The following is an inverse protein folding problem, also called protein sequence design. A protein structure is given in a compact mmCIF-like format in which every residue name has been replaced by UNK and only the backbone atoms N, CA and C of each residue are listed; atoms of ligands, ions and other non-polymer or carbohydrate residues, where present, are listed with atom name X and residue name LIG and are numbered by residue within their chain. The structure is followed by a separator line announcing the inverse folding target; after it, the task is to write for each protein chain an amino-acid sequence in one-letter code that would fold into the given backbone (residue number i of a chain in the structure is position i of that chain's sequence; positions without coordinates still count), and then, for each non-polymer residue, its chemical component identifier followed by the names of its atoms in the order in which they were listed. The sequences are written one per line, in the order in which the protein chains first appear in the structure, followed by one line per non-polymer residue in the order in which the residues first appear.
data_IF_182952078820
#
_entry.id   IF_182952078820
#
_cell.length_a   1.000
_cell.length_b   1.000
_cell.length_c   1.000
_cell.angle_alpha   90.00
_cell.angle_beta   90.00
_cell.angle_gamma   90.00
#
_symmetry.space_group_name_H-M   'P 1'
#
loop_
_entity.id
_entity.type
_entity.pdbx_description
1 polymer ?
#
# COMPACT_ATOMS: atom_id res chain seq x y z
N UNK A 1 18.19 19.46 22.74
CA UNK A 1 17.26 18.87 22.60
C UNK A 1 17.11 18.14 21.06
N UNK A 2 17.62 16.48 21.42
CA UNK A 2 17.25 15.66 20.39
C UNK A 2 15.98 15.46 20.16
N UNK A 3 15.56 15.74 19.24
CA UNK A 3 14.17 14.72 18.15
C UNK A 3 14.66 14.60 16.88
N UNK A 4 14.30 13.09 16.88
CA UNK A 4 15.23 12.46 16.31
C UNK A 4 14.07 12.50 15.07
N UNK A 5 14.39 13.10 13.82
CA UNK A 5 13.65 12.99 12.52
C UNK A 5 15.41 12.82 11.42
N UNK A 6 15.87 11.82 11.67
CA UNK A 6 16.89 11.05 10.69
C UNK A 6 16.67 9.53 10.36
N UNK A 7 15.38 9.04 10.54
CA UNK A 7 14.94 7.55 10.41
C UNK A 7 14.17 7.44 9.19
N UNK A 8 13.28 8.53 8.41
CA UNK A 8 12.97 8.14 7.33
C UNK A 8 13.72 8.79 6.14
N UNK A 9 14.84 8.89 6.06
CA UNK A 9 15.72 8.34 5.17
C UNK A 9 15.32 8.03 4.07
N UNK A 10 14.17 8.53 2.82
CA UNK A 10 13.73 8.52 1.46
C UNK A 10 14.11 7.22 0.74
N UNK A 11 14.41 5.75 0.92
CA UNK A 11 14.83 4.88 0.56
C UNK A 11 14.43 4.02 1.53
N UNK A 12 13.78 2.69 0.65
CA UNK A 12 13.43 1.59 1.41
C UNK A 12 14.85 0.48 1.30
N UNK A 13 14.81 0.46 2.70
CA UNK A 13 15.98 -0.12 3.49
C UNK A 13 16.41 -1.51 2.32
N UNK A 14 17.86 -1.33 2.02
CA UNK A 14 18.14 -2.53 0.92
C UNK A 14 17.97 -3.83 1.58
N UNK A 15 18.19 -3.99 2.73
CA UNK A 15 17.36 -5.29 3.54
C UNK A 15 16.26 -5.50 3.26
N UNK A 16 15.28 -4.89 3.32
CA UNK A 16 13.84 -4.69 2.64
C UNK A 16 13.39 -5.30 1.49
N UNK A 17 14.27 -4.42 0.23
CA UNK A 17 14.15 -4.72 -1.16
C UNK A 17 14.73 -6.41 -1.30
N UNK A 18 15.93 -6.59 -0.46
CA UNK A 18 16.73 -8.09 -0.64
C UNK A 18 15.46 -9.15 -0.34
N UNK A 19 15.09 -8.93 0.77
CA UNK A 19 14.07 -10.31 1.62
C UNK A 19 13.05 -10.01 0.54
N UNK A 20 12.33 -9.08 0.38
CA UNK A 20 11.39 -9.38 -0.45
C UNK A 20 11.24 -9.83 -2.11
N UNK A 21 12.95 -9.64 -2.75
CA UNK A 21 13.14 -10.48 -4.08
C UNK A 21 13.01 -12.03 -3.58
N UNK A 22 13.94 -12.03 -2.58
CA UNK A 22 14.02 -13.33 -2.25
C UNK A 22 12.75 -14.75 -2.10
N UNK A 23 12.04 -13.50 -1.56
CA UNK A 23 10.50 -14.50 -0.65
C UNK A 23 9.48 -13.87 -2.06
N UNK A 24 9.54 -13.20 -3.13
CA UNK A 24 8.56 -13.06 -3.98
C UNK A 24 9.08 -13.58 -5.43
N UNK A 25 8.33 -14.60 -5.86
CA UNK A 25 8.72 -14.86 -6.69
C UNK A 25 7.44 -14.54 -7.64
N UNK A 26 6.98 -13.47 -7.71
CA UNK A 26 5.54 -12.85 -7.86
C UNK A 26 6.01 -12.36 -9.77
N UNK A 27 5.48 -12.54 -10.99
CA UNK A 27 5.52 -11.99 -12.01
C UNK A 27 4.66 -10.87 -12.03
N UNK A 28 5.34 -9.90 -12.97
CA UNK A 28 4.16 -8.38 -12.99
C UNK A 28 2.81 -9.09 -13.86
N UNK A 29 2.97 -10.09 -14.52
CA UNK A 29 2.19 -10.55 -15.28
C UNK A 29 0.35 -11.12 -15.20
N UNK A 30 0.95 -11.27 -13.87
CA UNK A 30 -0.04 -12.37 -13.03
C UNK A 30 -1.03 -11.10 -12.69
N UNK A 31 -0.92 -9.45 -12.34
CA UNK A 31 -1.32 -8.64 -12.08
C UNK A 31 -1.33 -8.22 -12.86
N UNK A 32 -1.90 -8.15 -14.07
CA UNK A 32 -2.52 -7.20 -15.40
C UNK A 32 -3.60 -8.41 -16.18
N UNK A 33 -4.84 -7.16 -16.17
CA UNK A 33 -6.09 -7.88 -16.53
C UNK A 33 -5.65 -7.45 -18.24
N UNK A 34 -6.86 -7.97 -18.99
CA UNK A 34 -6.68 -8.59 -20.68
C UNK A 34 -6.65 -6.67 -21.12
N UNK A 35 -6.88 -5.89 -20.07
CA UNK A 35 -6.68 -4.79 -20.84
C UNK A 35 -5.34 -3.86 -20.62
N UNK A 36 -4.87 -4.79 -20.02
CA UNK A 36 -3.40 -4.14 -19.40
C UNK A 36 -3.57 -2.88 -18.22
N UNK A 37 -4.34 -2.88 -17.30
CA UNK A 37 -4.61 -2.53 -16.35
C UNK A 37 -4.00 -2.85 -15.45
N UNK A 38 -4.18 -2.32 -13.51
CA UNK A 38 -3.19 -3.27 -12.86
C UNK A 38 -4.19 -3.54 -12.01
N UNK A 39 -4.60 -5.20 -11.83
CA UNK A 39 -5.38 -5.62 -11.03
C UNK A 39 -5.09 -5.32 -9.61
N UNK A 40 -5.67 -4.57 -9.12
CA UNK A 40 -5.57 -4.56 -7.55
C UNK A 40 -6.26 -5.16 -6.55
N UNK A 41 -7.41 -5.71 -6.96
CA UNK A 41 -7.99 -6.91 -6.31
C UNK A 41 -7.41 -8.42 -6.38
N UNK A 42 -5.98 -8.50 -7.38
CA UNK A 42 -5.52 -9.50 -7.30
C UNK A 42 -4.32 -9.46 -6.48
N UNK A 43 -3.63 -8.14 -6.48
CA UNK A 43 -2.61 -7.46 -6.09
C UNK A 43 -2.40 -7.88 -4.46
N UNK A 44 -3.84 -7.00 -3.72
CA UNK A 44 -3.66 -6.29 -2.30
C UNK A 44 -4.00 -8.29 -1.56
N UNK A 45 -4.92 -9.06 -2.00
CA UNK A 45 -4.81 -10.06 -1.83
C UNK A 45 -3.54 -11.21 -1.43
N UNK A 46 -2.78 -11.21 -2.84
CA UNK A 46 -1.41 -11.74 -2.47
C UNK A 46 -0.60 -10.98 -1.89
N UNK A 47 -0.44 -9.78 -1.83
CA UNK A 47 -0.32 -9.23 -0.51
C UNK A 47 -0.17 -9.33 0.87
N UNK A 48 -1.70 -9.64 1.37
CA UNK A 48 -2.27 -10.40 2.60
C UNK A 48 -1.24 -11.58 2.69
N UNK A 49 -1.63 -12.46 1.92
CA UNK A 49 -0.84 -13.67 2.03
C UNK A 49 0.81 -13.73 2.05
N UNK A 50 1.21 -12.56 1.12
CA UNK A 50 2.89 -12.44 1.34
C UNK A 50 3.31 -12.21 2.91
N UNK A 51 2.28 -11.08 3.24
CA UNK A 51 2.63 -10.35 4.59
C UNK A 51 1.91 -11.00 5.63
N UNK A 52 0.84 -12.40 5.67
CA UNK A 52 1.37 -13.26 6.28
C UNK A 52 1.89 -14.36 6.84
N UNK A 53 2.74 -14.78 5.75
CA UNK A 53 3.87 -15.67 5.55
C UNK A 53 5.27 -15.09 6.69
N UNK A 54 5.23 -13.57 6.09
CA UNK A 54 7.00 -12.90 6.53
C UNK A 54 6.86 -12.15 7.61
N UNK A 55 5.62 -11.43 7.39
CA UNK A 55 5.59 -10.54 8.70
C UNK A 55 6.15 -10.81 9.94
N UNK A 56 6.28 -11.97 10.69
CA UNK A 56 6.68 -12.13 11.84
C UNK A 56 8.30 -12.00 11.80
N UNK A 57 9.09 -12.24 10.96
CA UNK A 57 10.44 -12.14 11.20
C UNK A 57 10.76 -10.95 10.72
N UNK A 58 10.28 -10.13 10.07
CA UNK A 58 10.18 -8.73 9.55
C UNK A 58 9.88 -7.47 11.32
N UNK A 59 8.89 -8.03 11.60
CA UNK A 59 8.31 -7.23 12.57
C UNK A 59 9.75 -7.17 13.67
N UNK A 60 10.02 -8.17 14.13
CA UNK A 60 11.18 -8.72 14.66
C UNK A 60 12.63 -8.16 14.72
N UNK A 61 12.95 -8.09 13.67
CA UNK A 61 14.50 -7.83 12.87
C UNK A 61 14.69 -6.38 12.92
N UNK A 62 13.73 -5.26 12.65
CA UNK A 62 14.26 -3.75 12.36
C UNK A 62 13.39 -2.98 13.51
N UNK A 63 14.35 -1.87 13.64
CA UNK A 63 13.80 -0.85 14.62
C UNK A 63 12.76 -0.22 14.27
N UNK A 64 12.04 -0.46 12.91
CA UNK A 64 10.89 0.02 12.72
C UNK A 64 9.44 -0.31 12.98
N UNK A 65 9.56 -0.60 14.55
CA UNK A 65 8.65 -1.39 14.78
C UNK A 65 7.20 -0.65 14.18
N UNK A 66 6.68 0.75 14.13
CA UNK A 66 6.00 1.63 13.65
C UNK A 66 5.53 1.31 12.07
N UNK A 67 6.39 1.49 11.14
CA UNK A 67 6.18 1.44 9.90
C UNK A 67 6.65 0.18 8.58
N UNK A 68 7.06 -0.76 9.66
CA UNK A 68 7.86 -2.06 8.85
C UNK A 68 6.16 -2.45 8.22
N UNK A 69 5.12 -2.40 8.14
CA UNK A 69 4.08 -3.17 7.34
C UNK A 69 3.78 -2.68 6.26
N UNK A 70 3.54 -0.76 6.15
CA UNK A 70 3.78 -0.21 5.74
C UNK A 70 4.45 -0.03 4.69
N UNK A 71 5.85 -0.01 5.21
CA UNK A 71 7.38 -0.02 4.31
C UNK A 71 7.30 -1.86 3.52
N UNK A 72 6.74 -2.59 4.06
CA UNK A 72 6.77 -3.54 3.61
C UNK A 72 5.77 -3.92 2.31
N UNK A 73 4.66 -3.21 2.25
CA UNK A 73 3.38 -3.07 1.51
C UNK A 73 4.32 -2.08 0.05
N UNK A 74 5.24 -1.74 0.25
CA UNK A 74 5.27 -0.10 -0.53
C UNK A 74 6.39 -0.88 -1.46
N UNK A 75 7.44 -1.60 -0.73
CA UNK A 75 8.32 -2.81 -1.56
C UNK A 75 8.33 -4.13 -2.41
N UNK A 76 6.49 -4.60 -1.97
CA UNK A 76 6.00 -5.50 -2.54
C UNK A 76 5.84 -4.70 -3.73
N UNK A 77 5.00 -3.63 -3.49
CA UNK A 77 4.18 -2.94 -4.65
C UNK A 77 5.25 -2.24 -5.35
N UNK A 78 6.58 -1.86 -5.33
CA UNK A 78 7.54 -1.25 -5.92
C UNK A 78 8.30 -2.38 -7.03
N UNK A 79 8.67 -3.57 -6.35
CA UNK A 79 8.66 -4.67 -7.12
C UNK A 79 8.32 -5.23 -8.32
N UNK A 80 6.48 -5.17 -8.29
CA UNK A 80 5.62 -5.85 -9.22
C UNK A 80 5.72 -4.21 -10.28
N UNK A 81 5.87 -2.66 -9.38
CA UNK A 81 5.03 -1.93 -10.16
C UNK A 81 6.70 -1.28 -11.26
N UNK A 82 7.24 -1.91 -11.05
CA UNK A 82 9.01 -1.32 -11.58
C UNK A 82 9.12 -1.84 -12.84
N UNK A 83 8.13 -3.37 -13.69
CA UNK A 83 8.61 -3.15 -14.98
C UNK A 83 7.61 -2.10 -15.45
N UNK A 84 7.25 -1.49 -15.40
CA UNK A 84 6.38 -0.43 -16.57
C UNK A 84 5.12 0.73 -15.92
N UNK A 85 5.22 0.93 -14.56
CA UNK A 85 4.60 2.10 -13.73
C UNK A 85 5.69 2.78 -12.94
N UNK A 86 4.96 4.00 -12.11
CA UNK A 86 5.24 4.81 -11.29
C UNK A 86 4.79 4.06 -9.57
N UNK A 87 5.60 4.20 -8.75
CA UNK A 87 4.90 4.61 -7.61
C UNK A 87 5.69 5.91 -7.01
N UNK A 88 4.29 6.35 -6.90
CA UNK A 88 4.95 7.80 -5.80
C UNK A 88 4.66 7.93 -4.53
N UNK A 89 5.34 8.80 -2.97
CA UNK A 89 5.31 8.07 -2.00
C UNK A 89 5.06 10.04 -1.94
N UNK A 90 4.04 10.01 -0.78
CA UNK A 90 3.81 11.47 -0.34
C UNK A 90 3.56 11.18 1.33
N UNK A 91 5.03 11.93 1.77
CA UNK A 91 5.16 11.90 3.46
C UNK A 91 3.94 13.37 3.61
N UNK A 92 2.98 13.39 4.01
CA UNK A 92 2.18 14.46 4.31
C UNK A 92 2.95 15.45 5.32
N UNK A 93 3.70 16.64 5.00
CA UNK A 93 3.84 17.87 5.76
C UNK A 93 3.63 17.89 6.96
N UNK A 94 3.88 17.24 7.97
CA UNK A 94 4.16 17.42 9.26
C UNK A 94 2.75 16.06 9.61
N UNK A 95 2.38 15.47 9.27
CA UNK A 95 1.16 14.40 9.29
C UNK A 95 1.86 12.83 9.01
N UNK A 96 2.44 11.98 10.18
CA UNK A 96 2.94 10.58 9.88
C UNK A 96 2.08 9.92 8.95
N UNK A 97 1.94 10.09 7.68
CA UNK A 97 0.89 9.19 6.83
C UNK A 97 1.76 8.99 5.91
N UNK A 98 1.58 8.28 5.44
CA UNK A 98 2.12 7.40 3.86
C UNK A 98 1.09 7.35 3.15
N UNK A 99 0.80 8.25 1.85
CA UNK A 99 -0.05 7.80 0.89
C UNK A 99 0.74 7.73 -0.49
N UNK A 100 0.34 6.84 -1.03
CA UNK A 100 0.97 6.07 -2.26
C UNK A 100 0.24 6.30 -3.40
N UNK A 101 0.38 6.98 -4.74
CA UNK A 101 -0.08 6.95 -5.60
C UNK A 101 0.78 5.84 -7.03
N UNK A 102 -0.06 4.99 -7.16
CA UNK A 102 0.56 4.13 -8.78
C UNK A 102 0.00 5.18 -9.49
N UNK A 103 0.90 5.26 -10.68
CA UNK A 103 0.58 5.61 -12.14
C UNK A 103 0.99 4.05 -13.18
N UNK A 104 0.25 3.82 -13.65
CA UNK A 104 0.58 2.28 -14.60
C UNK A 104 0.12 2.75 -15.95
N UNK A 105 0.91 2.55 -16.95
CA UNK A 105 0.72 2.82 -18.46
C UNK A 105 -0.55 1.76 -19.18
N UNK A 106 -1.43 1.99 -19.20
CA UNK A 106 -2.53 1.07 -20.07
C UNK A 106 -2.01 1.49 -21.32
N UNK A 107 -1.92 1.95 -21.80
CA UNK A 107 -1.75 2.18 -23.61
C UNK A 107 0.29 1.80 -23.52
N UNK A 108 0.14 0.32 -24.24
CA UNK A 108 1.77 0.19 -24.02
C UNK A 108 2.72 0.72 -25.50
N UNK A 109 1.78 0.84 -25.81
CA UNK A 109 3.05 1.67 -27.40
C UNK A 109 3.14 2.98 -27.00
N UNK A 110 2.56 3.79 -25.93
CA UNK A 110 2.40 4.99 -25.93
C UNK A 110 3.15 5.85 -24.53
N UNK A 111 3.25 4.18 -24.00
CA UNK A 111 3.66 4.36 -22.17
C UNK A 111 2.85 5.27 -21.46
N UNK A 112 3.57 6.01 -20.63
CA UNK A 112 3.60 7.43 -19.76
C UNK A 112 2.69 8.45 -20.67
N UNK A 113 3.07 8.36 -21.97
CA UNK A 113 1.83 9.76 -23.12
C UNK A 113 1.11 8.72 -23.15
N UNK A 114 0.42 7.96 -22.85
CA UNK A 114 -0.90 7.46 -23.37
C UNK A 114 -1.66 7.25 -21.95
N UNK A 115 -2.79 6.67 -22.09
CA UNK A 115 -4.03 6.47 -20.63
C UNK A 115 -2.88 5.92 -20.37
N UNK A 116 -3.42 6.19 -18.69
CA UNK A 116 -2.07 6.03 -17.49
C UNK A 116 -3.78 5.65 -16.27
N UNK A 117 -3.74 3.95 -15.83
CA UNK A 117 -4.29 4.29 -14.97
C UNK A 117 -4.10 4.93 -13.26
N UNK A 118 -4.49 5.49 -12.43
CA UNK A 118 -4.24 5.94 -11.64
C UNK A 118 -4.59 5.42 -10.11
N UNK A 119 -3.89 5.25 -9.23
CA UNK A 119 -4.58 4.33 -8.11
C UNK A 119 -3.84 5.07 -6.95
N UNK A 120 -4.72 5.30 -5.98
CA UNK A 120 -4.71 6.03 -4.36
C UNK A 120 -4.49 4.77 -3.57
N UNK A 121 -3.45 4.97 -2.68
CA UNK A 121 -3.46 3.96 -1.86
C UNK A 121 -3.33 4.46 -0.18
N UNK A 122 -3.69 4.98 0.64
CA UNK A 122 -3.71 5.06 1.92
C UNK A 122 -3.38 3.91 2.77
N UNK A 123 -2.41 4.31 3.29
CA UNK A 123 -1.97 3.61 4.68
C UNK A 123 -2.24 3.61 6.24
N UNK A 124 -2.87 3.05 6.93
CA UNK A 124 -2.93 2.90 8.23
C UNK A 124 -2.76 1.87 9.02
N UNK A 125 -1.99 1.96 10.04
CA UNK A 125 -1.97 1.24 11.98
C UNK A 125 -3.24 1.14 12.06
N UNK A 126 -3.96 0.15 12.40
CA UNK A 126 -4.93 0.19 13.59
C UNK A 126 -4.63 -0.15 14.73
N UNK A 127 -5.66 0.86 15.39
CA UNK A 127 -5.20 0.98 17.20
C UNK A 127 -6.11 1.46 17.43
N UNK A 128 -6.36 0.08 18.38
CA UNK A 128 -7.93 -0.73 18.62
C UNK A 128 -9.38 -0.79 17.64
N UNK A 129 -10.30 -0.08 17.86
CA UNK A 129 -11.56 -0.42 16.65
C UNK A 129 -10.96 0.65 15.31
N UNK A 130 -11.19 -0.20 14.47
CA UNK A 130 -11.07 0.30 12.92
C UNK A 130 -12.20 1.78 12.64
N UNK A 131 -13.63 1.39 13.64
CA UNK A 131 -14.41 1.92 13.26
C UNK A 131 -14.61 3.70 13.67
N UNK A 132 -13.55 3.51 14.16
CA UNK A 132 -12.67 4.87 15.19
C UNK A 132 -12.17 6.13 14.14
N UNK A 133 -11.12 5.30 13.64
CA UNK A 133 -9.99 5.88 12.24
C UNK A 133 -10.73 5.70 10.53
N UNK A 134 -11.98 4.76 10.79
CA UNK A 134 -12.09 4.47 9.45
C UNK A 134 -12.85 6.21 8.71
N UNK A 135 -13.68 7.09 9.25
CA UNK A 135 -14.37 7.66 8.74
C UNK A 135 -12.97 9.13 8.48
N UNK A 136 -12.36 9.41 8.85
CA UNK A 136 -10.87 10.21 8.94
C UNK A 136 -10.09 9.60 7.71
N UNK A 137 -9.72 8.75 7.39
CA UNK A 137 -9.07 7.45 6.53
C UNK A 137 -9.68 7.84 5.11
N UNK A 138 -10.88 7.53 4.93
CA UNK A 138 -11.61 7.40 3.90
C UNK A 138 -11.49 9.32 3.28
N UNK A 139 -12.29 9.71 3.87
CA UNK A 139 -12.11 10.85 3.63
C UNK A 139 -10.43 11.67 3.27
N UNK A 140 -9.33 11.64 3.44
CA UNK A 140 -8.10 11.27 3.13
C UNK A 140 -7.56 11.02 2.00
N UNK A 141 -8.09 9.68 2.09
CA UNK A 141 -8.21 8.46 0.72
C UNK A 141 -8.45 9.37 -0.43
N UNK A 142 -10.28 9.95 0.00
CA UNK A 142 -10.83 10.67 -1.50
C UNK A 142 -10.18 11.94 -1.58
N UNK A 143 -9.70 12.71 -0.64
CA UNK A 143 -8.90 13.91 -0.79
C UNK A 143 -7.75 14.06 -1.68
N UNK A 144 -6.85 12.91 -1.32
CA UNK A 144 -6.19 12.93 -2.36
C UNK A 144 -5.84 12.00 -3.39
N UNK A 145 -7.48 11.33 -3.49
CA UNK A 145 -7.50 10.97 -5.46
C UNK A 145 -8.21 12.03 -5.85
N UNK A 146 -9.08 13.30 -5.31
CA UNK A 146 -9.35 13.95 -6.02
C UNK A 146 -7.94 14.94 -6.75
N UNK A 147 -6.80 15.34 -5.81
CA UNK A 147 -5.75 16.33 -6.15
C UNK A 147 -4.72 15.16 -7.35
N UNK A 148 -5.16 13.84 -7.09
CA UNK A 148 -4.36 12.92 -8.14
C UNK A 148 -4.81 12.58 -9.09
N UNK A 149 -6.10 13.01 -9.40
CA UNK A 149 -7.35 12.24 -10.63
C UNK A 149 -7.44 11.00 -10.86
N UNK A 150 -7.25 10.53 -9.63
CA UNK A 150 -7.61 9.02 -9.33
C UNK A 150 -8.56 8.73 -9.40
N UNK A 151 -9.04 7.31 -9.90
CA UNK A 151 -10.44 7.09 -10.13
C UNK A 151 -10.61 5.71 -8.70
N UNK A 152 -9.61 4.88 -8.72
CA UNK A 152 -9.63 4.24 -7.70
C UNK A 152 -9.07 4.14 -6.32
N UNK A 153 -9.18 3.69 -5.53
CA UNK A 153 -8.95 4.15 -4.13
C UNK A 153 -8.77 2.80 -2.93
N UNK A 154 -7.81 2.40 -2.74
CA UNK A 154 -7.81 1.32 -1.39
C UNK A 154 -6.82 2.06 -0.39
N UNK A 155 -7.46 1.33 1.19
CA UNK A 155 -7.34 1.86 2.32
C UNK A 155 -7.23 0.68 3.22
N UNK A 156 -5.61 0.64 3.18
CA UNK A 156 -5.26 -0.72 4.42
C UNK A 156 -4.69 -0.54 5.06
N UNK A 157 -5.79 -1.14 6.17
CA UNK A 157 -5.30 -1.11 8.02
C UNK A 157 -4.55 -2.48 7.95
N UNK A 158 -3.10 -2.12 9.30
CA UNK A 158 -2.41 -2.95 9.37
C UNK A 158 -3.07 -3.50 10.80
N UNK A 159 -3.09 -4.71 11.02
CA UNK A 159 -3.72 -5.27 12.77
C UNK A 159 -2.05 -5.44 13.33
N UNK A 160 -1.40 -4.78 14.12
CA UNK A 160 -0.54 -5.34 14.85
C UNK A 160 -0.40 -6.07 15.77
N UNK A 161 -1.57 -6.48 15.92
CA UNK A 161 -1.64 -7.04 17.96
C UNK A 161 -1.27 -8.60 17.68
N UNK A 162 -0.93 -8.70 18.03
CA UNK A 162 -0.31 -10.64 18.43
C UNK A 162 -1.30 -11.50 18.72
N UNK A 163 -2.49 -10.79 19.72
CA UNK A 163 -3.22 -12.04 20.28
C UNK A 163 -4.18 -12.21 19.44
N UNK A 164 -4.53 -11.24 17.88
CA UNK A 164 -5.63 -11.67 17.08
C UNK A 164 -4.99 -12.31 15.84
N UNK A 165 -6.02 -13.08 15.49
CA UNK A 165 -5.43 -14.46 15.00
C UNK A 165 -5.46 -13.68 13.30
N UNK A 166 -4.91 -14.43 12.65
CA UNK A 166 -4.46 -13.80 10.96
C UNK A 166 -6.11 -13.89 10.03
N UNK A 167 -6.58 -15.02 10.51
CA UNK A 167 -7.98 -14.88 9.60
C UNK A 167 -8.67 -13.52 9.98
N UNK A 168 -8.85 -13.34 11.13
CA UNK A 168 -9.37 -12.04 11.83
C UNK A 168 -8.90 -10.50 11.19
N UNK A 169 -7.50 -10.81 10.96
CA UNK A 169 -6.96 -9.36 10.19
C UNK A 169 -6.95 -8.87 8.78
N UNK A 170 -7.31 -10.20 8.07
CA UNK A 170 -7.23 -10.76 6.14
C UNK A 170 -8.82 -10.33 6.23
N UNK A 171 -9.19 -8.93 5.63
CA UNK A 171 -10.38 -9.04 5.28
C UNK A 171 -10.73 -7.90 4.49
N UNK A 172 -11.47 -7.93 3.39
CA UNK A 172 -11.70 -6.77 2.73
C UNK A 172 -13.19 -6.49 2.47
N UNK A 173 -13.71 -5.18 2.13
CA UNK A 173 -14.84 -4.68 1.63
C UNK A 173 -14.72 -3.52 1.36
N UNK A 174 -16.30 -3.13 0.73
CA UNK A 174 -16.15 -1.64 0.53
C UNK A 174 -16.93 -0.99 1.06
N UNK A 175 -16.69 0.69 0.77
CA UNK A 175 -17.18 1.54 1.76
C UNK A 175 -17.44 2.48 0.49
N UNK A 176 -18.39 3.09 1.11
CA UNK A 176 -19.27 4.27 -0.06
C UNK A 176 -18.71 6.11 1.13
N UNK A 177 -18.37 6.26 0.65
CA UNK A 177 -18.08 7.64 0.87
C UNK A 177 -18.10 8.89 -0.12
N UNK A 178 -19.03 9.88 0.72
CA UNK A 178 -19.07 10.83 -0.38
C UNK A 178 -19.30 10.78 -1.65
N UNK A 179 -20.18 9.61 -1.43
CA UNK A 179 -20.82 8.92 -3.25
C UNK A 179 -19.77 8.23 -4.10
N UNK A 180 -18.07 8.14 -3.29
CA UNK A 180 -17.14 7.44 -3.77
C UNK A 180 -17.27 6.07 -3.18
N UNK A 181 -16.18 4.93 -4.21
CA UNK A 181 -16.34 3.57 -3.54
C UNK A 181 -14.53 3.77 -2.98
N UNK A 182 -14.51 3.25 -1.91
CA UNK A 182 -12.92 3.10 -1.72
C UNK A 182 -12.77 1.58 -1.09
N UNK A 183 -12.17 0.95 -1.87
CA UNK A 183 -11.65 -0.80 -1.57
C UNK A 183 -10.80 -0.50 -0.25
N UNK A 184 -11.42 -1.13 1.02
CA UNK A 184 -10.55 -1.03 2.48
C UNK A 184 -10.51 -2.49 2.44
N UNK A 185 -9.29 -2.89 3.36
CA UNK A 185 -8.40 -3.94 3.48
C UNK A 185 -7.78 -4.07 4.70
N UNK A 186 -7.86 -5.04 5.61
CA UNK A 186 -7.06 -5.47 6.41
C UNK A 186 -5.91 -6.18 6.58
N UNK A 187 -4.93 -6.39 7.35
CA UNK A 187 -3.68 -6.92 6.74
C UNK A 187 -2.66 -7.27 8.35
#
# INVERSE_FOLDING_TARGET
MHISNRIYSEVLPRELVIATQEGLSHQQEWYLDISNQLDMKKLLPAFQQFFRENSQSWIERFDYKEAGPQLLLQAFLQRIINGGGRLHREYGLGRKRTDLLIEWPIDQKKGMYGKVQRVVLELKIQRGNIETQLPEALKQTIEYADIAGANEMHLVFFNRDKDVKWDEKIWHRQEIYEGKMVDVWGC
#
